data_IF_882831240597
#
_entry.id   IF_882831240597
#
_cell.length_a   1.000
_cell.length_b   1.000
_cell.length_c   1.000
_cell.angle_alpha   90.00
_cell.angle_beta   90.00
_cell.angle_gamma   90.00
#
_symmetry.space_group_name_H-M   'P 1'
#
loop_
_entity.id
_entity.type
_entity.pdbx_description
1 polymer ?
#
# COMPACT_ATOMS: atom_id res chain seq x y z
N UNK A 1 -47.50 -60.57 10.68
CA UNK A 1 -45.88 -61.14 10.14
C UNK A 1 -45.28 -59.58 8.93
N UNK A 2 -43.98 -59.50 8.98
CA UNK A 2 -44.06 -58.03 8.79
C UNK A 2 -42.97 -57.82 6.98
N UNK A 3 -43.65 -56.86 6.33
CA UNK A 3 -42.50 -56.58 5.03
C UNK A 3 -42.81 -54.83 5.24
N UNK A 4 -42.16 -54.61 5.90
CA UNK A 4 -42.13 -52.72 5.58
C UNK A 4 -40.92 -52.13 4.89
N UNK A 5 -40.29 -52.59 3.25
CA UNK A 5 -39.33 -52.68 3.44
C UNK A 5 -38.95 -51.20 2.04
N UNK A 6 -39.29 -50.30 2.29
CA UNK A 6 -39.11 -49.29 1.11
C UNK A 6 -39.46 -47.89 1.79
N UNK A 7 -39.08 -46.88 2.07
CA UNK A 7 -39.04 -45.81 2.32
C UNK A 7 -37.74 -44.73 2.60
N UNK A 8 -36.54 -45.97 2.99
CA UNK A 8 -35.21 -45.37 3.44
C UNK A 8 -34.01 -44.58 2.24
N UNK A 9 -34.38 -44.35 1.21
CA UNK A 9 -33.85 -44.05 0.30
C UNK A 9 -33.63 -42.80 -0.33
N UNK A 10 -34.09 -41.62 0.47
CA UNK A 10 -33.95 -40.39 -0.10
C UNK A 10 -33.60 -38.86 1.01
N UNK A 11 -32.45 -39.03 1.76
CA UNK A 11 -31.86 -38.39 2.63
C UNK A 11 -30.41 -37.65 3.26
N UNK A 12 -29.87 -38.39 2.16
CA UNK A 12 -27.77 -38.77 2.81
C UNK A 12 -27.47 -38.49 1.32
N UNK A 13 -27.54 -37.29 1.42
CA UNK A 13 -26.48 -36.77 0.04
C UNK A 13 -26.18 -34.87 0.26
N UNK A 14 -26.44 -34.39 1.45
CA UNK A 14 -26.10 -32.68 1.67
C UNK A 14 -24.88 -31.89 2.46
N UNK A 15 -24.12 -33.38 2.92
CA UNK A 15 -23.05 -32.64 3.97
C UNK A 15 -22.24 -32.14 3.80
N UNK A 16 -21.66 -31.05 3.60
CA UNK A 16 -20.10 -30.57 3.87
C UNK A 16 -18.95 -30.41 2.57
N UNK A 17 -19.25 -29.55 1.88
CA UNK A 17 -18.24 -28.21 1.31
C UNK A 17 -18.52 -26.98 2.28
N UNK A 18 -17.88 -26.99 3.82
CA UNK A 18 -17.22 -25.93 3.97
C UNK A 18 -16.07 -25.73 3.84
N UNK A 19 -16.10 -24.85 2.84
CA UNK A 19 -15.36 -24.54 2.03
C UNK A 19 -14.44 -23.21 3.67
N UNK A 20 -13.71 -23.47 4.24
CA UNK A 20 -12.58 -22.69 4.81
C UNK A 20 -12.19 -21.75 3.43
N UNK A 21 -12.97 -20.76 3.12
CA UNK A 21 -12.48 -19.14 2.38
C UNK A 21 -11.65 -18.96 3.42
N UNK A 22 -10.01 -18.66 3.43
CA UNK A 22 -9.54 -17.76 4.27
C UNK A 22 -9.98 -16.70 3.95
N UNK A 23 -9.76 -16.09 4.81
CA UNK A 23 -10.22 -14.09 5.05
C UNK A 23 -9.07 -13.52 4.02
N UNK A 24 -9.00 -12.82 2.70
CA UNK A 24 -8.17 -12.50 2.00
C UNK A 24 -8.02 -10.79 3.23
N UNK A 25 -7.00 -10.82 3.70
CA UNK A 25 -6.68 -9.93 4.08
C UNK A 25 -6.61 -8.79 3.44
N UNK A 26 -6.57 -7.55 3.46
CA UNK A 26 -6.23 -6.44 2.53
C UNK A 26 -4.85 -6.15 2.74
N UNK A 27 -3.86 -5.46 1.49
CA UNK A 27 -2.60 -5.24 1.50
C UNK A 27 -2.95 -3.86 2.23
N UNK A 28 -1.50 -3.35 3.05
CA UNK A 28 -1.51 -2.52 4.28
C UNK A 28 -0.02 -2.19 4.39
N UNK A 29 0.10 -0.79 4.75
CA UNK A 29 1.26 -0.48 5.07
C UNK A 29 1.47 -0.12 6.33
N UNK A 30 2.54 -0.92 7.04
CA UNK A 30 3.18 -0.99 8.42
C UNK A 30 4.20 0.04 8.58
N UNK A 31 4.56 -0.14 9.57
CA UNK A 31 5.76 0.73 10.16
C UNK A 31 6.50 -0.12 11.22
N UNK A 32 8.18 -0.65 11.81
CA UNK A 32 9.14 -0.37 12.52
C UNK A 32 9.83 -0.09 12.72
N UNK A 33 10.58 0.48 13.97
CA UNK A 33 11.30 0.88 14.94
C UNK A 33 10.73 2.33 14.59
N UNK A 34 11.78 3.00 14.79
CA UNK A 34 11.59 4.37 14.97
C UNK A 34 11.30 4.95 16.34
N UNK A 35 11.09 6.53 16.13
CA UNK A 35 11.01 7.21 17.32
C UNK A 35 9.52 8.53 16.93
N UNK A 36 8.56 8.17 17.78
CA UNK A 36 7.35 9.36 18.02
C UNK A 36 8.18 10.82 18.12
N UNK A 37 8.12 11.78 16.86
CA UNK A 37 8.84 13.18 16.89
C UNK A 37 7.86 14.18 16.75
N UNK A 38 7.77 15.37 17.32
CA UNK A 38 6.71 16.29 17.16
C UNK A 38 7.24 17.12 16.01
N UNK A 39 6.48 17.08 14.86
CA UNK A 39 6.94 18.07 13.70
C UNK A 39 6.53 19.44 13.96
N UNK A 40 5.86 19.76 14.87
CA UNK A 40 5.84 20.97 15.63
C UNK A 40 6.76 21.56 16.65
N UNK A 41 7.47 23.08 16.14
CA UNK A 41 8.65 22.81 16.97
C UNK A 41 9.99 22.78 16.84
N UNK A 42 10.11 21.94 15.95
CA UNK A 42 11.62 22.04 15.46
C UNK A 42 12.06 22.64 15.14
N UNK A 43 13.33 22.50 15.13
CA UNK A 43 14.61 23.74 14.49
C UNK A 43 14.08 23.82 12.98
N UNK A 44 13.42 24.75 12.37
CA UNK A 44 12.89 25.04 11.55
C UNK A 44 11.39 24.51 11.02
N UNK A 45 10.61 25.00 10.58
CA UNK A 45 9.11 25.03 10.63
C UNK A 45 8.34 23.61 9.59
N UNK A 46 8.03 22.29 9.89
CA UNK A 46 7.39 21.92 8.89
C UNK A 46 6.70 22.79 8.15
N UNK A 47 7.00 22.81 6.39
CA UNK A 47 6.13 23.95 5.82
C UNK A 47 6.36 23.64 4.50
N UNK A 48 6.53 22.20 4.12
CA UNK A 48 6.83 22.46 2.69
C UNK A 48 6.16 22.69 1.69
N UNK A 49 7.04 23.19 0.79
CA UNK A 49 5.71 23.51 -0.55
C UNK A 49 4.65 22.62 -1.58
N UNK A 50 3.35 22.32 -1.09
CA UNK A 50 2.77 21.55 -1.50
C UNK A 50 2.65 21.61 -3.15
N UNK A 51 2.43 20.26 -3.39
CA UNK A 51 1.72 19.71 -4.92
C UNK A 51 0.13 20.02 -4.63
N UNK A 52 -0.62 20.84 -5.06
CA UNK A 52 -1.37 21.11 -4.90
C UNK A 52 -2.57 21.58 -3.98
N UNK A 53 -3.34 21.70 -3.43
CA UNK A 53 -4.31 22.26 -1.98
C UNK A 53 -3.35 21.11 -1.09
N UNK A 54 -2.92 21.71 -0.06
CA UNK A 54 -2.03 21.73 1.45
C UNK A 54 -3.75 20.84 2.33
N UNK A 55 -4.86 21.17 1.79
CA UNK A 55 -5.55 20.45 2.59
C UNK A 55 -6.30 19.36 2.14
N UNK A 56 -5.26 18.70 1.07
CA UNK A 56 -5.91 17.17 0.69
C UNK A 56 -4.78 16.33 1.40
N UNK A 57 -3.59 17.07 1.72
CA UNK A 57 -2.87 16.39 2.89
C UNK A 57 -2.94 16.36 4.25
N UNK A 58 -3.23 17.79 4.97
CA UNK A 58 -3.68 17.52 6.12
C UNK A 58 -4.66 17.09 6.08
N UNK A 59 -5.44 16.68 6.13
CA UNK A 59 -7.33 16.28 5.94
C UNK A 59 -7.34 14.52 6.40
N UNK A 60 -5.98 13.75 5.69
CA UNK A 60 -5.57 12.39 5.39
C UNK A 60 -4.75 12.21 6.52
N UNK A 61 -3.52 13.29 6.72
CA UNK A 61 -2.69 12.48 7.71
C UNK A 61 -2.37 13.90 8.79
N UNK A 62 -1.82 13.15 9.89
CA UNK A 62 -1.73 13.69 11.23
C UNK A 62 -0.64 14.26 10.62
N UNK A 63 -0.51 15.48 11.05
CA UNK A 63 1.18 16.05 10.48
C UNK A 63 1.56 16.96 11.86
N UNK A 64 1.00 16.20 12.90
CA UNK A 64 1.73 16.88 14.45
C UNK A 64 2.77 15.94 14.99
N UNK A 65 2.61 14.74 14.29
CA UNK A 65 3.82 14.11 14.84
C UNK A 65 4.38 13.38 13.54
N UNK A 66 5.61 12.50 13.50
CA UNK A 66 6.29 11.75 12.65
C UNK A 66 6.99 10.74 13.28
N UNK A 67 7.08 9.03 12.72
CA UNK A 67 7.79 8.31 13.34
C UNK A 67 9.33 8.48 12.67
N UNK A 68 10.09 9.28 13.25
CA UNK A 68 11.63 9.52 13.04
C UNK A 68 12.53 8.25 12.63
N UNK A 69 13.44 7.74 11.45
CA UNK A 69 13.67 6.47 11.40
C UNK A 69 12.97 5.36 11.58
N UNK A 70 11.82 5.19 11.69
CA UNK A 70 11.03 4.40 10.88
C UNK A 70 11.03 3.46 9.60
N UNK A 71 10.90 2.09 9.54
CA UNK A 71 11.28 1.94 8.40
C UNK A 71 9.51 1.39 7.98
N UNK A 72 9.20 1.86 7.00
CA UNK A 72 8.27 1.65 5.92
C UNK A 72 8.04 0.13 5.82
N UNK A 73 6.61 -0.02 5.66
CA UNK A 73 6.40 -2.07 5.62
C UNK A 73 5.58 -2.26 4.73
N UNK A 74 5.53 -3.06 3.89
CA UNK A 74 4.00 -3.54 3.00
C UNK A 74 4.16 -4.84 3.42
N UNK A 75 2.53 -5.24 4.28
CA UNK A 75 2.07 -6.47 4.39
C UNK A 75 1.84 -7.73 3.80
N UNK A 76 1.10 -7.08 2.73
CA UNK A 76 1.14 -7.81 1.72
C UNK A 76 1.26 -7.66 0.58
N UNK A 77 1.50 -8.42 -1.17
CA UNK A 77 2.10 -8.09 -2.24
C UNK A 77 1.03 -7.22 -2.63
N UNK A 78 1.22 -6.01 -3.21
CA UNK A 78 0.43 -4.77 -3.71
C UNK A 78 1.28 -3.88 -5.13
N UNK A 79 0.20 -3.25 -5.60
CA UNK A 79 0.87 -2.28 -6.94
C UNK A 79 1.03 -1.23 -5.45
N UNK A 80 2.51 -0.06 -5.81
CA UNK A 80 3.23 1.28 -5.25
C UNK A 80 3.50 2.02 -6.23
N UNK A 81 2.63 3.28 -5.45
CA UNK A 81 2.75 4.38 -6.18
C UNK A 81 3.33 5.51 -5.25
N UNK A 82 4.75 6.01 -5.92
CA UNK A 82 5.43 7.22 -5.47
C UNK A 82 5.09 8.39 -6.26
N UNK A 83 5.11 9.85 -4.86
CA UNK A 83 4.39 10.74 -5.86
C UNK A 83 5.20 11.87 -5.12
N UNK A 84 5.92 12.47 -5.85
CA UNK A 84 6.20 14.03 -5.28
C UNK A 84 5.44 14.64 -4.89
N UNK A 85 5.16 15.10 -3.70
CA UNK A 85 4.46 16.21 -2.68
C UNK A 85 4.74 17.65 -2.09
N UNK A 86 5.87 17.46 -2.03
CA UNK A 86 6.04 19.27 -1.39
C UNK A 86 7.54 18.95 -0.81
N UNK A 87 8.15 19.83 -0.88
CA UNK A 87 9.75 20.27 -0.92
C UNK A 87 9.85 21.87 -0.02
N UNK A 88 10.71 21.75 0.76
CA UNK A 88 11.15 23.45 1.07
C UNK A 88 13.08 23.18 1.65
N UNK A 89 13.27 23.05 -0.05
CA UNK A 89 14.82 22.54 0.65
C UNK A 89 15.58 23.63 -0.50
N UNK A 90 16.84 24.21 -0.41
CA UNK A 90 18.05 24.90 -1.56
C UNK A 90 18.59 23.42 -1.81
N UNK A 91 18.97 22.32 -1.50
CA UNK A 91 19.60 20.92 -2.37
C UNK A 91 18.63 20.52 -3.16
N UNK A 92 19.28 20.04 -4.56
CA UNK A 92 18.54 18.96 -5.46
C UNK A 92 18.46 17.41 -4.42
N UNK A 93 17.44 17.62 -3.89
CA UNK A 93 17.42 16.16 -3.37
C UNK A 93 16.87 15.35 -4.21
N UNK A 94 16.90 13.96 -3.93
CA UNK A 94 16.50 13.00 -4.83
C UNK A 94 15.95 11.80 -3.99
N UNK A 95 14.88 11.40 -4.58
CA UNK A 95 14.27 9.63 -3.82
C UNK A 95 14.08 8.75 -4.87
N UNK A 96 14.49 7.68 -4.42
CA UNK A 96 14.80 6.42 -5.51
C UNK A 96 14.48 5.65 -5.29
N UNK A 97 13.93 4.67 -6.03
CA UNK A 97 13.53 3.05 -5.89
C UNK A 97 13.44 2.65 -7.10
N UNK A 98 14.59 1.75 -6.13
CA UNK A 98 15.07 0.30 -7.48
C UNK A 98 15.17 1.27 -8.86
N UNK A 99 15.16 1.47 -10.37
CA UNK A 99 15.99 2.23 -11.17
C UNK A 99 15.35 3.72 -11.63
N UNK A 100 14.20 3.63 -10.42
CA UNK A 100 13.18 4.91 -10.75
C UNK A 100 13.78 6.14 -10.01
N UNK A 101 13.66 7.23 -10.13
CA UNK A 101 13.99 8.18 -9.53
C UNK A 101 12.95 9.39 -9.44
N UNK A 102 12.72 10.55 -8.65
CA UNK A 102 11.87 11.66 -8.18
C UNK A 102 13.19 12.84 -7.83
N UNK A 103 13.18 13.89 -8.35
CA UNK A 103 13.85 14.83 -8.06
C UNK A 103 13.17 15.96 -7.59
N UNK A 104 13.40 16.73 -6.43
CA UNK A 104 12.42 18.06 -5.86
C UNK A 104 13.09 19.02 -6.89
N UNK A 105 13.68 19.20 -7.82
CA UNK A 105 13.86 20.15 -8.92
C UNK A 105 14.57 19.46 -10.50
N UNK A 106 13.93 20.23 -11.41
CA UNK A 106 14.60 20.30 -12.13
C UNK A 106 15.29 21.31 -13.15
N UNK A 107 16.58 22.01 -12.58
CA UNK A 107 17.20 23.22 -12.84
C UNK A 107 16.81 24.28 -11.77
N UNK A 108 15.80 25.41 -12.02
CA UNK A 108 15.20 26.23 -11.48
C UNK A 108 14.07 25.73 -11.01
N UNK A 109 13.20 24.54 -11.84
CA UNK A 109 11.61 23.85 -11.45
C UNK A 109 11.81 23.17 -10.77
N UNK A 110 10.06 23.32 -10.08
CA UNK A 110 10.17 21.91 -8.55
C UNK A 110 9.22 21.14 -10.07
N UNK A 111 9.48 19.78 -9.73
CA UNK A 111 9.09 18.85 -10.70
C UNK A 111 8.10 18.21 -9.52
N UNK A 112 6.92 19.01 -8.84
CA UNK A 112 6.16 18.46 -7.87
C UNK A 112 4.84 18.14 -8.91
N UNK A 113 4.50 16.96 -8.06
CA UNK A 113 3.12 15.81 -8.98
C UNK A 113 3.90 14.75 -9.67
N UNK A 114 5.27 14.78 -10.05
CA UNK A 114 5.90 13.68 -10.62
C UNK A 114 5.56 12.60 -9.55
N UNK A 115 5.63 11.52 -10.69
CA UNK A 115 5.40 10.07 -10.07
C UNK A 115 5.57 8.82 -10.74
N UNK A 116 5.79 7.72 -10.23
CA UNK A 116 6.21 6.20 -10.61
C UNK A 116 5.43 5.71 -9.90
N UNK A 117 4.92 4.08 -10.49
CA UNK A 117 4.52 3.31 -10.06
C UNK A 117 5.18 1.50 -10.45
N UNK A 118 5.25 1.10 -9.28
CA UNK A 118 5.67 -0.96 -9.28
C UNK A 118 4.09 -1.79 -9.69
N UNK A 119 3.62 -2.34 -10.27
CA UNK A 119 2.69 -2.98 -10.41
C UNK A 119 2.22 -4.30 -9.56
N UNK A 120 3.94 -4.97 -8.98
CA UNK A 120 3.66 -5.66 -7.81
C UNK A 120 4.66 -5.59 -7.07
N UNK A 121 4.94 -5.33 -6.20
CA UNK A 121 5.89 -5.44 -4.61
C UNK A 121 5.53 -6.41 -3.74
N UNK A 122 6.49 -6.92 -3.09
CA UNK A 122 6.20 -8.34 -2.80
C UNK A 122 6.12 -7.71 -0.92
N UNK A 123 5.66 -8.14 -0.18
CA UNK A 123 5.21 -8.30 1.37
C UNK A 123 6.76 -8.00 1.98
N UNK A 124 7.42 -6.85 2.35
CA UNK A 124 8.83 -6.76 2.71
C UNK A 124 8.99 -5.20 2.87
N UNK A 125 10.23 -4.27 3.84
CA UNK A 125 10.29 -3.37 3.97
C UNK A 125 10.33 -2.60 2.61
N UNK A 126 9.60 -1.44 2.28
CA UNK A 126 9.69 -0.90 0.63
C UNK A 126 10.91 -0.21 0.75
N UNK A 127 11.71 -0.39 0.18
CA UNK A 127 12.79 -0.36 -0.77
C UNK A 127 13.12 0.89 -1.62
N UNK A 128 13.02 1.87 -0.56
CA UNK A 128 13.68 3.50 -1.12
C UNK A 128 14.45 3.65 -0.58
N UNK A 129 15.13 5.14 -1.04
CA UNK A 129 16.46 5.87 -0.48
C UNK A 129 16.28 7.46 -1.24
N UNK A 130 16.35 7.94 -0.23
CA UNK A 130 16.90 9.62 -0.61
C UNK A 130 18.36 9.84 -0.80
N UNK A 131 18.77 10.84 -1.44
CA UNK A 131 19.97 11.72 -1.52
C UNK A 131 19.95 12.78 -1.33
N UNK A 132 20.52 13.18 -0.70
CA UNK A 132 20.70 14.41 -0.53
C UNK A 132 21.29 15.48 -1.48
N UNK A 133 21.11 16.96 -2.13
CA UNK A 133 21.95 17.56 -3.50
C UNK A 133 22.14 16.36 -4.49
N UNK A 134 21.07 15.14 -4.80
CA UNK A 134 21.13 14.11 -5.75
C UNK A 134 22.10 13.22 -5.86
N UNK A 135 23.24 13.06 -4.79
CA UNK A 135 24.45 12.40 -4.79
C UNK A 135 24.69 12.00 -3.75
N UNK A 136 26.15 11.39 -3.62
CA UNK A 136 26.27 10.91 -2.55
C UNK A 136 25.87 9.59 -1.40
N UNK A 137 25.87 9.34 -0.26
CA UNK A 137 25.36 8.48 0.76
C UNK A 137 24.02 8.38 0.37
N UNK A 138 23.12 7.03 0.39
CA UNK A 138 21.98 6.82 0.95
C UNK A 138 21.20 6.96 1.95
N UNK A 139 20.27 7.50 2.04
CA UNK A 139 19.66 7.64 3.24
C UNK A 139 18.47 6.91 3.06
N UNK A 140 18.27 5.84 3.45
CA UNK A 140 17.47 4.09 3.34
C UNK A 140 16.01 4.20 3.75
N UNK A 141 15.47 3.30 3.69
CA UNK A 141 14.16 3.11 4.50
C UNK A 141 14.42 3.05 5.73
N UNK A 142 14.10 3.93 6.89
CA UNK A 142 14.69 3.71 8.40
C UNK A 142 15.79 4.64 8.75
N UNK A 143 16.23 5.10 7.59
CA UNK A 143 17.32 6.38 7.85
C UNK A 143 16.60 7.22 9.14
N UNK A 144 17.57 7.80 10.02
CA UNK A 144 17.53 8.79 11.09
C UNK A 144 16.98 10.37 10.76
N UNK A 145 16.59 9.91 9.28
CA UNK A 145 17.08 11.86 8.21
C UNK A 145 15.53 11.26 7.94
N UNK A 146 14.94 10.43 7.98
CA UNK A 146 13.26 10.08 7.10
C UNK A 146 12.69 9.93 8.65
N UNK A 147 11.55 10.48 8.06
CA UNK A 147 10.40 10.24 9.18
C UNK A 147 8.80 10.11 8.37
N UNK A 148 8.13 8.88 8.76
CA UNK A 148 6.96 8.48 7.85
C UNK A 148 5.47 9.41 9.09
N UNK A 149 4.74 9.40 8.12
CA UNK A 149 3.01 9.39 8.48
C UNK A 149 2.29 8.60 7.69
N UNK A 150 1.83 8.34 8.97
CA UNK A 150 0.93 6.93 7.66
C UNK A 150 -1.00 7.58 7.98
N UNK A 151 -1.03 6.77 7.07
CA UNK A 151 -2.71 7.27 6.68
C UNK A 151 -3.62 6.31 7.89
N UNK A 152 -4.70 6.92 8.31
CA UNK A 152 -5.75 6.21 9.09
C UNK A 152 -5.70 5.14 8.59
N UNK A 153 -6.19 4.59 7.45
CA UNK A 153 -6.60 3.49 6.69
C UNK A 153 -5.56 2.75 6.14
N UNK A 154 -4.31 3.09 6.06
CA UNK A 154 -2.72 2.46 6.19
C UNK A 154 -3.05 2.01 4.67
N UNK A 155 -3.23 2.74 3.67
CA UNK A 155 -3.63 2.51 1.99
C UNK A 155 -2.52 3.60 1.71
N UNK A 156 -2.08 4.58 2.51
CA UNK A 156 -0.52 5.56 2.03
C UNK A 156 -0.17 6.20 3.19
N UNK A 157 0.79 6.94 2.82
CA UNK A 157 2.03 7.18 4.14
C UNK A 157 2.94 8.65 3.03
N UNK A 158 3.07 9.39 3.98
CA UNK A 158 4.17 10.60 3.35
C UNK A 158 5.52 9.82 4.42
N UNK A 159 6.17 10.13 3.41
CA UNK A 159 8.08 9.83 4.07
C UNK A 159 8.35 11.53 3.56
N UNK A 160 8.56 11.56 4.93
CA UNK A 160 9.49 13.00 5.21
C UNK A 160 11.19 12.68 4.76
N UNK A 161 11.79 14.03 4.56
CA UNK A 161 13.14 13.65 3.90
C UNK A 161 13.87 15.07 5.30
N UNK A 162 14.60 14.83 5.78
CA UNK A 162 15.68 16.03 6.55
C UNK A 162 17.07 15.77 5.49
N UNK A 163 17.22 16.80 4.62
CA UNK A 163 18.77 16.26 3.88
C UNK A 163 20.15 16.33 4.78
N UNK A 164 21.49 16.46 4.32
CA UNK A 164 22.79 16.63 4.81
C UNK A 164 22.86 18.11 5.51
N UNK A 165 22.11 18.69 5.60
CA UNK A 165 22.44 20.21 5.92
C UNK A 165 22.23 20.49 7.16
N UNK A 166 22.93 20.92 7.89
CA UNK A 166 22.76 20.58 9.65
C UNK A 166 21.65 22.25 9.86
N UNK A 167 21.57 22.92 9.45
CA UNK A 167 21.24 23.95 9.57
C UNK A 167 19.44 24.05 10.08
N UNK A 168 18.80 22.70 9.25
CA UNK A 168 17.20 22.61 9.69
C UNK A 168 17.17 21.13 10.03
N UNK A 169 15.94 20.97 10.42
CA UNK A 169 15.51 19.36 11.21
C UNK A 169 14.46 19.26 10.96
N UNK A 170 13.51 19.81 10.34
CA UNK A 170 11.75 20.31 9.83
C UNK A 170 11.63 19.17 8.93
N UNK A 171 12.47 18.35 8.66
CA UNK A 171 11.90 17.43 7.68
C UNK A 171 10.92 17.74 6.43
N UNK A 172 10.96 18.63 6.01
CA UNK A 172 10.37 19.13 4.40
C UNK A 172 11.03 19.31 3.34
N UNK A 173 12.55 18.66 3.48
CA UNK A 173 13.25 19.16 2.35
C UNK A 173 13.07 18.45 1.08
N UNK A 174 12.97 17.26 1.53
CA UNK A 174 11.53 16.30 0.08
C UNK A 174 10.75 15.56 0.80
N UNK A 175 9.21 15.64 0.45
CA UNK A 175 8.13 15.05 0.71
C UNK A 175 7.80 13.87 -0.15
N UNK A 176 7.81 12.69 0.37
CA UNK A 176 7.15 12.05 -0.97
C UNK A 176 5.64 11.11 -0.24
N UNK A 177 4.93 11.10 -1.27
CA UNK A 177 3.88 10.28 -0.93
C UNK A 177 3.54 9.18 -1.32
N UNK A 178 3.83 7.70 -0.41
CA UNK A 178 3.26 6.79 -1.18
C UNK A 178 2.13 5.94 -0.75
N UNK A 179 1.59 5.19 -2.11
CA UNK A 179 0.38 5.01 -1.67
C UNK A 179 0.35 3.58 -2.70
N UNK A 180 -0.58 2.64 -1.95
CA UNK A 180 -0.89 1.27 -1.99
C UNK A 180 -1.81 1.03 -3.44
N UNK A 181 -2.53 -0.06 -3.43
CA UNK A 181 -3.46 -0.64 -3.83
C UNK A 181 -3.30 -2.11 -4.20
N UNK A 182 -4.60 -2.56 -4.06
CA UNK A 182 -4.01 -4.47 -3.96
C UNK A 182 -3.82 -5.33 -5.66
N UNK A 183 -3.08 -5.77 -5.43
CA UNK A 183 -3.04 -6.67 -6.25
C UNK A 183 -3.95 -7.85 -6.45
N UNK A 184 -5.32 -8.44 -7.54
CA UNK A 184 -5.78 -9.18 -7.13
C UNK A 184 -4.77 -10.68 -7.45
N UNK A 185 -5.11 -11.54 -6.23
CA UNK A 185 -4.30 -12.61 -6.19
C UNK A 185 -4.79 -13.76 -7.25
N UNK A 186 -3.72 -14.36 -8.26
CA UNK A 186 -4.19 -15.43 -8.44
C UNK A 186 -5.17 -16.46 -8.36
N UNK A 187 -4.92 -17.28 -7.01
CA UNK A 187 -6.16 -17.96 -6.58
C UNK A 187 -7.35 -17.51 -6.12
N UNK A 188 -7.50 -16.27 -5.80
CA UNK A 188 -8.68 -15.23 -5.69
C UNK A 188 -9.82 -15.57 -7.77
N UNK A 189 -9.05 -15.54 -8.25
CA UNK A 189 -9.38 -15.42 -9.54
C UNK A 189 -9.70 -17.15 -9.94
N UNK A 190 -8.53 -18.05 -9.86
CA UNK A 190 -9.16 -19.51 -9.59
C UNK A 190 -10.16 -19.66 -8.97
N UNK A 191 -10.51 -18.98 -7.58
CA UNK A 191 -11.54 -20.12 -7.01
C UNK A 191 -12.92 -18.86 -7.43
N UNK A 192 -13.21 -17.40 -8.11
CA UNK A 192 -14.26 -17.69 -8.71
C UNK A 192 -14.62 -18.31 -9.96
N UNK A 193 -13.21 -18.79 -10.76
CA UNK A 193 -13.46 -19.29 -11.92
C UNK A 193 -14.46 -20.65 -11.36
N UNK A 194 -13.74 -21.45 -10.34
CA UNK A 194 -13.94 -22.78 -10.02
C UNK A 194 -15.53 -22.73 -9.40
N UNK A 195 -15.95 -21.71 -8.53
CA UNK A 195 -17.58 -21.08 -8.28
C UNK A 195 -18.29 -21.16 -9.72
N UNK A 196 -18.17 -20.46 -10.28
CA UNK A 196 -18.62 -20.26 -11.31
C UNK A 196 -18.28 -21.65 -12.42
N UNK A 197 -17.87 -22.47 -12.50
CA UNK A 197 -17.62 -23.84 -12.94
C UNK A 197 -18.89 -24.66 -12.62
N UNK A 198 -18.73 -24.55 -10.75
CA UNK A 198 -19.75 -25.42 -10.26
C UNK A 198 -21.22 -24.89 -10.59
N UNK A 199 -21.62 -23.44 -10.72
CA UNK A 199 -22.86 -23.04 -11.01
C UNK A 199 -23.17 -23.50 -12.17
N UNK A 200 -22.37 -23.35 -13.17
CA UNK A 200 -22.58 -23.70 -14.94
C UNK A 200 -23.50 -25.35 -14.91
N UNK A 201 -21.77 -26.13 -14.27
CA UNK A 201 -22.50 -27.38 -13.74
C UNK A 201 -23.74 -27.75 -13.27
N UNK A 202 -23.96 -27.25 -12.12
CA UNK A 202 -25.53 -27.31 -11.38
C UNK A 202 -26.61 -26.59 -12.47
N UNK A 203 -26.50 -25.33 -13.07
CA UNK A 203 -27.58 -25.65 -13.74
C UNK A 203 -27.75 -26.26 -15.57
N UNK A 204 -26.68 -26.64 -15.86
CA UNK A 204 -26.47 -27.95 -17.02
C UNK A 204 -27.25 -28.75 -16.46
N UNK A 205 -26.98 -29.45 -15.52
CA UNK A 205 -27.76 -30.98 -14.39
C UNK A 205 -29.55 -30.63 -14.35
N UNK A 206 -29.96 -29.73 -13.83
CA UNK A 206 -31.29 -29.34 -13.57
C UNK A 206 -31.58 -29.31 -15.18
N UNK A 207 -31.51 -28.41 -16.37
CA UNK A 207 -31.70 -28.61 -17.40
C UNK A 207 -31.92 -30.11 -18.19
N UNK A 208 -30.95 -30.99 -18.60
CA UNK A 208 -31.10 -32.13 -18.67
C UNK A 208 -31.87 -33.33 -17.89
N UNK A 209 -32.26 -32.88 -16.69
CA UNK A 209 -33.34 -33.36 -15.90
C UNK A 209 -34.81 -32.92 -16.44
N UNK A 210 -34.88 -31.57 -16.12
CA UNK A 210 -36.42 -31.04 -16.59
C UNK A 210 -36.55 -31.85 -18.07
N UNK A 211 -35.39 -31.54 -18.93
CA UNK A 211 -36.05 -32.65 -20.22
C UNK A 211 -35.99 -33.96 -20.42
N UNK A 212 -35.67 -35.08 -19.33
CA UNK A 212 -36.09 -36.08 -19.40
C UNK A 212 -37.45 -36.58 -18.86
N UNK A 213 -38.61 -35.37 -18.10
CA UNK A 213 -39.68 -35.79 -17.71
C UNK A 213 -40.75 -35.06 -18.41
N UNK A 214 -40.16 -35.25 -20.21
CA UNK A 214 -41.52 -34.83 -21.16
C UNK A 214 -41.38 -36.30 -22.23
#
# INVERSE_FOLDING_TARGET
MIRLKTLCRALCLATGLVASAGMAQASALSTSGGTSTSLVGLPGTFNPNWFGDASLYASTFDLSAMLKGASLILTQPAAVTYMFVGFDASFNNAFVSGAERLNNRSGAYANLGSSFSFSSVTAAPLDFSFLSNGSGPLFANGNRNTGLVLSADRQSALILFNDSFTGDGDFDDMVVRVSISAVPEPEMLGMLLAGLGVITAVVRRRRTQALRQV
#
